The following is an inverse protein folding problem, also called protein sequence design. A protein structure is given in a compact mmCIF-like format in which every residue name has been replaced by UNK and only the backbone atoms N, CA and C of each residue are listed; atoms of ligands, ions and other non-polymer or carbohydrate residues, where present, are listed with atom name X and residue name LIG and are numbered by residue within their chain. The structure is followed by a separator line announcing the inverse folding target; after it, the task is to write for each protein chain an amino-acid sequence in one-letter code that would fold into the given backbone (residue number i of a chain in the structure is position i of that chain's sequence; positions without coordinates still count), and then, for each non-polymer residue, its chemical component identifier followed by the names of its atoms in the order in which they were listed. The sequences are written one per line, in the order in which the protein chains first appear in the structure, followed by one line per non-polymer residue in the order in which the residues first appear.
data_IF_510933490536
#
_entry.id   IF_510933490536
#
_cell.length_a   1.000
_cell.length_b   1.000
_cell.length_c   1.000
_cell.angle_alpha   90.00
_cell.angle_beta   90.00
_cell.angle_gamma   90.00
#
_symmetry.space_group_name_H-M   'P 1'
#
loop_
_entity.id
_entity.type
_entity.pdbx_description
1 polymer ?
#
# COMPACT_ATOMS: atom_id res chain seq x y z
N UNK A 1 -10.31 -1.38 -16.76
CA UNK A 1 -11.44 -0.66 -15.89
C UNK A 1 -11.65 -0.70 -14.54
N UNK A 2 -11.80 0.48 -14.03
CA UNK A 2 -12.20 0.43 -12.40
C UNK A 2 -13.14 -0.23 -12.17
N UNK A 3 -13.89 -0.78 -11.06
CA UNK A 3 -15.25 -0.81 -10.48
C UNK A 3 -15.90 0.56 -10.68
N UNK A 4 -15.73 0.76 -9.53
CA UNK A 4 -16.18 1.98 -9.26
C UNK A 4 -15.33 3.55 -8.48
N UNK A 5 -14.14 2.65 -8.68
CA UNK A 5 -13.16 4.19 -8.04
C UNK A 5 -13.26 4.66 -9.65
N UNK A 6 -12.89 6.39 -9.40
CA UNK A 6 -12.69 7.55 -9.95
C UNK A 6 -11.20 8.07 -9.50
N UNK A 7 -10.18 8.16 -10.46
CA UNK A 7 -8.85 9.28 -10.06
C UNK A 7 -9.35 10.27 -11.11
N UNK A 8 -8.38 11.13 -10.22
CA UNK A 8 -7.95 12.36 -10.92
C UNK A 8 -6.94 13.56 -10.42
N UNK A 9 -6.19 13.92 -11.00
CA UNK A 9 -4.76 14.57 -10.61
C UNK A 9 -5.26 15.76 -9.86
N UNK A 10 -6.37 16.00 -10.48
CA UNK A 10 -6.80 17.21 -9.04
C UNK A 10 -7.32 17.05 -8.05
N UNK A 11 -7.71 16.01 -7.66
CA UNK A 11 -7.83 15.58 -5.97
C UNK A 11 -6.52 15.33 -5.26
N UNK A 12 -6.68 16.41 -4.13
CA UNK A 12 -5.52 16.62 -2.91
C UNK A 12 -5.65 15.43 -2.50
N UNK A 13 -4.05 15.30 -1.73
CA UNK A 13 -4.20 14.41 -0.76
C UNK A 13 -4.60 14.99 0.55
N UNK A 14 -5.02 13.79 0.97
CA UNK A 14 -5.90 13.76 2.72
C UNK A 14 -4.89 13.23 3.42
N UNK A 15 -4.42 14.46 4.35
CA UNK A 15 -4.31 13.85 5.97
C UNK A 15 -5.19 13.41 6.80
N UNK A 16 -4.86 12.07 6.88
CA UNK A 16 -6.06 10.96 7.92
C UNK A 16 -5.81 11.99 9.31
N UNK A 17 -7.20 11.42 9.62
CA UNK A 17 -6.93 11.99 11.10
C UNK A 17 -8.90 11.01 11.78
N UNK A 18 -8.31 10.71 12.53
CA UNK A 18 -9.33 9.42 13.46
C UNK A 18 -10.82 10.28 13.59
N UNK A 19 -11.53 9.43 13.02
CA UNK A 19 -13.16 9.54 12.80
C UNK A 19 -13.48 10.70 11.66
N UNK A 20 -12.57 10.49 10.64
CA UNK A 20 -12.81 11.27 9.92
C UNK A 20 -13.78 10.86 8.28
N UNK A 21 -15.34 11.35 8.18
CA UNK A 21 -15.71 11.09 7.03
C UNK A 21 -15.04 11.48 5.58
N UNK A 22 -14.90 10.80 4.78
CA UNK A 22 -14.21 10.49 3.15
C UNK A 22 -15.60 10.36 2.52
N UNK A 23 -15.45 10.70 1.37
CA UNK A 23 -16.48 10.24 -0.29
C UNK A 23 -15.64 9.90 -0.99
N UNK A 24 -15.80 8.90 -1.92
CA UNK A 24 -15.38 8.47 -2.52
C UNK A 24 -15.96 8.37 -3.99
N UNK A 25 -15.75 9.19 -5.27
CA UNK A 25 -16.98 9.55 -6.32
C UNK A 25 -16.54 8.65 -6.86
N UNK A 26 -17.76 8.17 -7.96
CA UNK A 26 -17.78 7.58 -8.75
C UNK A 26 -19.15 7.94 -9.91
N UNK A 27 -19.38 7.04 -11.16
CA UNK A 27 -19.91 7.36 -12.16
C UNK A 27 -21.90 7.41 -11.56
N UNK A 28 -21.99 6.74 -10.45
CA UNK A 28 -23.55 7.00 -10.15
C UNK A 28 -23.75 7.55 -8.35
N UNK A 29 -22.24 8.28 -8.40
CA UNK A 29 -23.12 8.84 -6.83
C UNK A 29 -21.19 9.05 -6.13
N UNK A 30 -21.01 9.60 -4.59
CA UNK A 30 -20.35 8.78 -3.83
C UNK A 30 -20.65 8.14 -2.97
N UNK A 31 -19.66 7.06 -2.98
CA UNK A 31 -19.02 6.18 -1.72
C UNK A 31 -18.53 6.79 -0.33
N UNK A 32 -19.95 7.14 0.86
CA UNK A 32 -18.76 7.28 2.24
C UNK A 32 -18.08 6.40 2.80
N UNK A 33 -16.68 7.01 3.16
CA UNK A 33 -16.41 6.01 3.06
C UNK A 33 -15.53 6.19 5.38
N UNK A 34 -15.64 5.89 5.83
CA UNK A 34 -14.77 5.83 7.33
C UNK A 34 -13.38 5.98 8.15
N UNK A 35 -13.25 6.81 8.13
CA UNK A 35 -11.67 6.69 8.90
C UNK A 35 -12.16 6.66 10.05
N UNK A 36 -11.61 5.47 11.46
CA UNK A 36 -11.91 5.16 12.54
C UNK A 36 -11.06 5.89 13.58
N UNK A 37 -9.72 5.19 12.77
CA UNK A 37 -7.82 5.47 13.42
C UNK A 37 -7.08 5.85 12.48
N UNK A 38 -6.65 6.98 12.32
CA UNK A 38 -5.76 7.84 11.45
C UNK A 38 -4.41 6.70 11.29
N UNK A 39 -3.77 6.43 12.75
CA UNK A 39 -2.78 5.87 13.06
C UNK A 39 -2.93 3.89 13.22
N UNK A 40 -3.53 3.24 12.44
CA UNK A 40 -3.62 2.17 12.77
C UNK A 40 -1.95 1.26 13.07
N UNK A 41 -1.73 0.53 14.56
CA UNK A 41 -0.53 -0.21 14.68
C UNK A 41 0.28 0.07 14.15
N UNK A 42 1.03 1.25 14.64
CA UNK A 42 2.31 1.99 13.92
C UNK A 42 2.34 2.86 12.89
N UNK A 43 1.06 2.98 12.44
CA UNK A 43 0.79 4.29 11.44
C UNK A 43 1.01 3.79 10.22
N UNK A 44 1.49 2.84 9.54
CA UNK A 44 1.57 2.14 8.37
C UNK A 44 0.44 2.14 7.22
N UNK A 45 -0.67 2.05 8.47
CA UNK A 45 -2.47 1.99 7.58
C UNK A 45 -3.35 3.13 8.32
N UNK A 46 -4.48 3.18 8.11
CA UNK A 46 -5.32 3.31 8.33
C UNK A 46 -6.58 2.80 8.67
N UNK A 47 -7.14 2.56 10.02
CA UNK A 47 -8.36 1.84 10.48
C UNK A 47 -9.93 2.41 9.68
N UNK A 48 -9.88 1.46 8.34
CA UNK A 48 -11.15 2.20 7.73
C UNK A 48 -12.05 1.34 7.38
N UNK A 49 -13.32 1.69 7.01
CA UNK A 49 -14.56 0.85 6.64
C UNK A 49 -15.33 1.55 5.88
N UNK A 50 -16.47 0.98 4.91
CA UNK A 50 -17.94 1.54 4.35
C UNK A 50 -18.98 1.43 5.47
N UNK A 51 -19.72 2.21 5.66
CA UNK A 51 -20.91 2.18 6.62
C UNK A 51 -21.83 1.46 5.41
N UNK A 52 -22.90 0.96 6.26
CA UNK A 52 -24.04 0.33 5.59
C UNK A 52 -25.29 1.55 5.97
N UNK A 53 -24.92 2.87 4.65
CA UNK A 53 -26.30 3.28 4.56
C UNK A 53 -26.76 3.17 3.27
N UNK A 54 -28.48 4.09 3.26
CA UNK A 54 -29.32 3.89 2.01
C UNK A 54 -28.61 4.62 1.47
N UNK A 55 -28.10 5.62 1.17
CA UNK A 55 -27.06 6.77 -0.20
C UNK A 55 -25.79 5.32 -0.59
N UNK A 56 -24.98 4.72 0.05
CA UNK A 56 -24.02 3.61 -0.31
C UNK A 56 -24.36 2.83 -0.78
N UNK A 57 -25.75 2.13 -0.63
CA UNK A 57 -26.24 0.63 -1.46
C UNK A 57 -27.33 1.58 -2.77
N UNK A 58 -27.35 2.71 -3.05
CA UNK A 58 -27.99 3.41 -3.86
C UNK A 58 -27.13 3.10 -5.02
N UNK A 59 -25.69 3.87 -4.58
CA UNK A 59 -24.80 4.42 -5.21
C UNK A 59 -24.44 2.62 -6.01
N UNK A 60 -24.22 1.98 -4.99
CA UNK A 60 -24.07 0.37 -5.68
C UNK A 60 -25.15 -0.54 -6.46
N UNK A 61 -26.30 -0.04 -6.65
CA UNK A 61 -27.43 -0.37 -7.50
C UNK A 61 -28.07 -1.42 -6.69
N UNK A 62 -27.97 -1.16 -5.44
CA UNK A 62 -28.76 -2.02 -4.43
C UNK A 62 -29.93 -1.49 -3.92
N UNK A 63 -30.91 -2.54 -3.56
CA UNK A 63 -32.18 -2.11 -2.79
C UNK A 63 -31.78 -1.62 -1.10
N UNK A 64 -32.20 -0.98 -0.72
CA UNK A 64 -32.14 -0.12 0.90
C UNK A 64 -32.40 -1.54 1.70
N UNK A 65 -33.45 -2.77 1.63
CA UNK A 65 -33.23 -3.78 2.25
C UNK A 65 -32.36 -5.32 1.77
N UNK A 66 -31.96 -4.92 1.79
CA UNK A 66 -30.73 -6.08 1.50
C UNK A 66 -30.94 -7.75 2.19
N UNK A 67 -32.19 -7.07 3.40
CA UNK A 67 -31.91 -8.89 4.50
C UNK A 67 -31.46 -8.24 5.83
N UNK A 68 -30.55 -7.77 5.95
CA UNK A 68 -29.52 -7.31 6.96
C UNK A 68 -28.78 -8.35 7.52
N UNK A 69 -27.53 -8.32 7.64
CA UNK A 69 -26.77 -8.81 8.62
C UNK A 69 -25.26 -7.99 9.20
N UNK A 70 -25.43 -6.98 8.60
CA UNK A 70 -23.42 -6.22 8.84
C UNK A 70 -23.66 -4.82 8.81
N UNK A 71 -23.61 -3.85 10.20
CA UNK A 71 -23.79 -2.16 10.09
C UNK A 71 -22.68 -1.51 8.99
N UNK A 72 -21.53 -2.72 8.15
CA UNK A 72 -21.10 -2.21 7.64
C UNK A 72 -21.39 -3.20 5.87
N UNK A 73 -21.11 -2.51 4.92
CA UNK A 73 -20.79 -2.88 3.53
C UNK A 73 -19.68 -3.83 3.28
N UNK A 74 -18.54 -2.64 3.89
CA UNK A 74 -17.32 -3.52 3.78
C UNK A 74 -16.73 -3.29 5.67
N UNK A 75 -16.31 -4.16 6.54
CA UNK A 75 -16.05 -4.27 7.37
C UNK A 75 -14.69 -3.66 7.83
N UNK A 76 -14.20 -2.76 9.19
CA UNK A 76 -13.36 -1.98 9.23
C UNK A 76 -12.02 -3.26 8.97
N UNK A 77 -10.72 -2.32 7.88
CA UNK A 77 -9.71 -2.91 7.91
C UNK A 77 -8.69 -2.20 7.48
N UNK A 78 -7.17 -2.58 7.80
CA UNK A 78 -5.99 -1.78 7.42
C UNK A 78 -5.78 -1.39 5.99
N UNK A 79 -6.12 0.00 5.37
CA UNK A 79 -6.06 0.61 4.02
C UNK A 79 -4.24 1.38 4.33
N UNK A 80 -3.67 1.25 3.74
CA UNK A 80 -2.25 1.58 3.16
C UNK A 80 -2.31 3.30 2.76
N UNK A 81 -1.33 4.06 3.80
CA UNK A 81 -1.36 5.14 3.68
C UNK A 81 -1.30 5.91 1.99
N UNK A 82 -0.51 5.14 1.36
CA UNK A 82 -0.05 5.61 0.22
C UNK A 82 -1.25 5.59 -0.40
N UNK A 83 -2.73 5.00 -0.33
CA UNK A 83 -4.14 5.73 -0.84
C UNK A 83 -4.62 6.88 -0.34
N UNK A 84 -4.40 7.72 0.62
CA UNK A 84 -4.43 8.80 0.44
C UNK A 84 -3.63 9.78 -0.20
N UNK A 85 -2.79 9.48 -1.01
CA UNK A 85 -2.19 10.14 -1.63
C UNK A 85 -2.67 11.23 -2.44
N UNK A 86 -2.01 12.19 -3.66
CA UNK A 86 -3.01 13.47 -3.87
C UNK A 86 -2.90 12.43 -5.24
N UNK A 87 -4.56 12.94 -6.34
CA UNK A 87 -5.15 11.74 -6.87
C UNK A 87 -5.27 10.31 -6.56
N UNK A 88 -5.00 10.32 -5.74
CA UNK A 88 -6.06 9.10 -4.96
C UNK A 88 -7.62 9.80 -4.70
N UNK A 89 -8.75 8.78 -4.75
CA UNK A 89 -9.82 8.43 -5.12
C UNK A 89 -11.01 9.29 -3.83
N UNK A 90 -9.93 9.86 -2.80
CA UNK A 90 -10.89 10.35 -1.71
C UNK A 90 -10.92 11.42 -1.94
N UNK A 91 -12.24 12.11 -0.93
CA UNK A 91 -12.53 13.38 -1.04
C UNK A 91 -12.91 13.75 0.95
N UNK A 92 -12.13 14.62 1.36
CA UNK A 92 -12.79 15.17 2.82
C UNK A 92 -13.84 15.82 2.56
N UNK A 93 -15.21 15.27 3.45
CA UNK A 93 -16.34 15.43 3.71
C UNK A 93 -16.56 16.25 5.21
N UNK A 94 -16.27 15.39 6.40
CA UNK A 94 -16.79 15.48 7.58
C UNK A 94 -16.04 14.59 8.62
N UNK A 95 -16.76 15.04 9.68
CA UNK A 95 -16.31 13.76 10.81
C UNK A 95 -17.52 12.93 10.80
N UNK A 96 -17.46 11.53 11.23
CA UNK A 96 -18.04 10.47 11.06
C UNK A 96 -19.00 10.66 12.39
N UNK A 97 -20.70 11.18 12.22
CA UNK A 97 -21.42 11.07 13.35
C UNK A 97 -22.04 10.28 14.09
N UNK A 98 -22.04 9.01 13.13
CA UNK A 98 -22.01 7.75 14.12
C UNK A 98 -21.14 6.60 13.68
N UNK A 99 -20.73 5.74 14.75
CA UNK A 99 -19.94 4.94 14.51
C UNK A 99 -20.87 3.30 15.53
N UNK A 100 -20.70 2.44 14.60
CA UNK A 100 -21.72 1.48 14.99
C UNK A 100 -21.95 0.62 16.53
N UNK A 101 -22.65 0.59 17.14
CA UNK A 101 -22.78 0.24 18.37
C UNK A 101 -21.88 -0.80 18.83
N UNK A 102 -20.89 -0.35 19.66
CA UNK A 102 -20.03 -1.74 20.63
C UNK A 102 -19.25 -1.63 19.44
N UNK A 103 -18.59 -1.22 18.76
CA UNK A 103 -17.69 -1.31 17.96
C UNK A 103 -16.49 0.57 18.42
N UNK A 104 -15.25 -0.13 19.05
CA UNK A 104 -14.21 0.52 19.46
C UNK A 104 -12.97 -0.02 18.53
N UNK A 105 -12.11 0.87 17.49
CA UNK A 105 -11.03 0.80 16.75
C UNK A 105 -10.39 0.56 17.42
N UNK A 106 -10.14 1.14 19.26
CA UNK A 106 -9.04 0.06 19.98
C UNK A 106 -9.13 -1.46 20.57
N UNK A 107 -10.34 -1.82 20.20
CA UNK A 107 -10.80 -3.04 20.78
C UNK A 107 -10.93 -3.70 19.63
N UNK A 108 -9.61 -4.26 18.39
CA UNK A 108 -10.01 -5.24 17.41
C UNK A 108 -8.94 -6.23 17.39
N UNK A 109 -10.18 -7.60 17.28
CA UNK A 109 -9.04 -8.51 17.22
C UNK A 109 -8.61 -9.08 15.78
N UNK A 110 -7.84 -9.66 15.34
CA UNK A 110 -7.13 -10.37 14.22
C UNK A 110 -7.62 -11.61 14.21
N UNK A 111 -7.81 -11.92 13.32
CA UNK A 111 -7.84 -13.26 12.10
C UNK A 111 -6.52 -13.66 11.42
N UNK A 112 -7.04 -14.56 10.25
CA UNK A 112 -5.83 -15.43 9.58
C UNK A 112 -5.51 -13.51 8.41
N UNK A 113 -4.40 -14.46 7.45
CA UNK A 113 -3.36 -13.38 6.87
C UNK A 113 -4.23 -12.49 5.94
N UNK A 114 -4.62 -13.08 5.26
CA UNK A 114 -5.67 -12.22 4.27
C UNK A 114 -7.06 -12.38 4.40
N UNK A 115 -7.60 -10.92 3.81
CA UNK A 115 -9.22 -10.35 4.11
C UNK A 115 -9.85 -11.11 2.84
N UNK A 116 -11.03 -11.70 2.58
CA UNK A 116 -12.07 -11.54 1.89
C UNK A 116 -13.70 -11.05 2.20
N UNK A 117 -13.84 -9.95 1.80
CA UNK A 117 -14.76 -9.31 1.94
C UNK A 117 -16.09 -10.23 0.67
N UNK A 118 -17.03 -10.28 0.94
CA UNK A 118 -18.07 -11.33 0.82
C UNK A 118 -19.07 -10.89 1.99
N UNK A 119 -20.04 -12.08 1.69
CA UNK A 119 -21.16 -11.95 2.52
C UNK A 119 -21.14 -11.99 4.12
N UNK A 120 -22.05 -11.03 4.37
CA UNK A 120 -22.11 -10.02 5.73
C UNK A 120 -21.22 -9.71 6.92
N UNK A 121 -19.70 -10.69 6.54
CA UNK A 121 -18.71 -10.91 7.77
C UNK A 121 -17.48 -11.37 7.13
N UNK A 122 -16.65 -11.31 7.76
CA UNK A 122 -15.06 -11.22 7.25
C UNK A 122 -15.10 -12.61 7.49
N UNK A 123 -14.14 -13.22 6.49
CA UNK A 123 -13.34 -14.71 5.97
C UNK A 123 -11.94 -14.59 6.12
N UNK A 124 -10.97 -15.26 6.49
CA UNK A 124 -10.01 -15.79 6.01
C UNK A 124 -9.40 -16.65 5.10
N UNK A 125 -8.67 -15.90 4.39
CA UNK A 125 -8.60 -16.53 3.00
C UNK A 125 -7.88 -17.66 3.12
N UNK A 126 -7.75 -18.47 3.69
CA UNK A 126 -6.67 -19.85 4.44
C UNK A 126 -8.12 -20.54 4.44
N UNK A 127 -9.43 -19.85 4.11
CA UNK A 127 -10.64 -20.68 4.81
C UNK A 127 -11.16 -20.81 2.93
N UNK A 128 -10.64 -20.00 1.98
CA UNK A 128 -11.16 -20.17 0.48
C UNK A 128 -12.10 -20.68 -0.20
N UNK A 129 -11.55 -22.47 0.23
CA UNK A 129 -11.49 -23.78 -0.47
C UNK A 129 -12.55 -24.27 0.28
N UNK A 130 -13.08 -24.20 1.61
CA UNK A 130 -13.66 -24.62 2.44
C UNK A 130 -14.79 -23.33 2.51
N UNK A 131 -14.88 -22.26 2.34
CA UNK A 131 -16.09 -21.54 2.40
C UNK A 131 -16.70 -20.85 0.96
N UNK A 132 -17.47 -21.33 0.91
CA UNK A 132 -17.97 -20.36 -0.87
C UNK A 132 -18.48 -18.81 -0.61
N UNK A 133 -17.96 -18.18 -1.83
CA UNK A 133 -17.75 -17.15 -2.22
C UNK A 133 -19.56 -16.34 -1.68
N UNK A 134 -20.46 -17.31 -1.39
CA UNK A 134 -21.58 -16.44 -1.50
C UNK A 134 -22.75 -17.43 0.06
N UNK A 135 -21.76 -17.90 0.87
CA UNK A 135 -22.62 -17.69 2.50
C UNK A 135 -23.05 -16.97 3.23
N UNK A 136 -24.47 -17.00 3.47
CA UNK A 136 -25.11 -16.08 4.57
C UNK A 136 -24.29 -15.38 5.92
N UNK A 137 -23.47 -16.47 6.57
CA UNK A 137 -22.79 -16.22 7.67
C UNK A 137 -21.77 -17.25 7.97
N UNK A 138 -20.80 -17.07 8.63
CA UNK A 138 -19.86 -18.03 9.15
C UNK A 138 -19.66 -18.09 10.52
N UNK A 139 -19.29 -19.05 10.94
CA UNK A 139 -19.41 -19.39 12.38
C UNK A 139 -17.56 -19.04 12.89
N UNK A 140 -16.86 -17.57 13.48
CA UNK A 140 -15.72 -17.79 13.92
C UNK A 140 -15.38 -18.67 15.12
N UNK A 141 -16.11 -18.94 16.24
CA UNK A 141 -15.81 -19.64 17.32
C UNK A 141 -14.39 -20.57 17.31
N UNK A 142 -14.22 -21.19 16.13
CA UNK A 142 -12.72 -22.21 16.28
C UNK A 142 -11.83 -21.64 15.82
N UNK A 143 -11.93 -20.41 15.22
CA UNK A 143 -10.97 -19.69 14.75
C UNK A 143 -9.63 -19.51 15.40
N UNK A 144 -8.45 -19.06 14.93
CA UNK A 144 -6.71 -18.48 15.40
C UNK A 144 -7.06 -17.35 15.24
N UNK A 145 -7.90 -16.55 16.34
CA UNK A 145 -8.26 -15.22 16.89
C UNK A 145 -6.84 -14.70 17.70
N UNK A 146 -6.41 -13.66 17.62
CA UNK A 146 -5.37 -13.03 18.23
C UNK A 146 -5.71 -11.41 18.92
N UNK A 147 -5.27 -11.49 19.74
CA UNK A 147 -5.32 -9.56 20.49
C UNK A 147 -3.68 -9.55 19.92
N UNK A 148 -3.79 -7.82 19.86
CA UNK A 148 -2.54 -7.54 19.70
C UNK A 148 -2.07 -6.85 21.07
N UNK A 149 -0.69 -6.94 21.50
CA UNK A 149 -0.11 -6.63 23.12
C UNK A 149 0.49 -5.30 23.19
N UNK A 150 1.38 -5.22 22.18
CA UNK A 150 2.37 -4.10 21.85
C UNK A 150 3.45 -4.21 20.63
N UNK A 151 3.64 -2.91 19.96
CA UNK A 151 4.24 -3.15 18.72
C UNK A 151 4.21 -4.23 17.96
N UNK A 152 4.60 -5.33 17.23
CA UNK A 152 4.69 -6.54 16.43
C UNK A 152 3.75 -7.58 17.25
N UNK A 153 3.69 -7.99 18.73
CA UNK A 153 3.30 -9.12 19.41
C UNK A 153 2.26 -9.27 19.55
N UNK A 154 1.27 -10.42 19.60
CA UNK A 154 0.20 -10.98 20.17
C UNK A 154 -0.06 -12.30 20.96
N UNK A 155 -1.08 -12.47 21.06
CA UNK A 155 -1.77 -13.33 22.02
C UNK A 155 -3.19 -13.63 21.61
N UNK A 156 -3.56 -15.06 22.02
CA UNK A 156 -4.87 -15.59 21.86
C UNK A 156 -5.50 -14.96 22.65
N UNK A 157 -7.10 -14.56 22.03
CA UNK A 157 -8.14 -13.92 22.31
C UNK A 157 -8.55 -14.34 23.23
N UNK A 158 -9.04 -13.47 24.69
CA UNK A 158 -9.70 -14.54 25.52
C UNK A 158 -11.06 -14.34 25.54
N UNK A 159 -11.82 -15.03 25.90
CA UNK A 159 -13.43 -15.30 25.78
C UNK A 159 -14.44 -14.03 25.48
N UNK A 160 -13.67 -13.16 26.23
CA UNK A 160 -14.53 -11.46 26.04
C UNK A 160 -14.18 -11.03 24.59
N UNK A 161 -13.01 -11.20 24.49
CA UNK A 161 -12.07 -10.92 23.34
C UNK A 161 -12.80 -10.70 21.83
N UNK A 162 -12.88 -12.03 22.03
CA UNK A 162 -13.62 -13.12 20.71
C UNK A 162 -14.67 -12.32 20.17
N UNK A 163 -15.53 -11.20 21.53
CA UNK A 163 -16.57 -10.37 20.68
C UNK A 163 -16.28 -9.08 20.04
N UNK A 164 -14.71 -9.24 19.97
CA UNK A 164 -14.32 -7.81 19.47
C UNK A 164 -14.57 -8.19 17.97
N UNK A 165 -14.65 -6.80 16.91
CA UNK A 165 -14.45 -6.40 15.66
C UNK A 165 -12.83 -7.10 15.33
N UNK A 166 -13.51 -8.54 14.29
CA UNK A 166 -12.59 -9.09 13.64
C UNK A 166 -12.11 -8.04 12.36
N UNK A 167 -10.96 -7.88 12.38
CA UNK A 167 -9.93 -7.26 11.47
C UNK A 167 -8.63 -8.34 10.29
N UNK A 168 -8.65 -7.84 9.52
CA UNK A 168 -7.31 -9.10 9.06
C UNK A 168 -6.22 -8.43 9.35
N UNK A 169 -5.35 -9.09 9.14
CA UNK A 169 -3.61 -8.95 10.23
C UNK A 169 -3.12 -7.94 8.74
N UNK A 170 -3.27 -8.14 7.98
CA UNK A 170 -2.60 -7.40 6.69
C UNK A 170 -2.81 -6.29 6.07
N UNK A 171 -2.23 -5.54 5.99
CA UNK A 171 -2.51 -3.69 4.94
C UNK A 171 -2.51 -3.93 3.85
N UNK A 172 -3.89 -3.49 3.28
CA UNK A 172 -4.00 -3.47 2.30
C UNK A 172 -3.84 -2.54 0.81
N UNK A 173 -3.53 -2.63 -0.25
CA UNK A 173 -3.64 -1.37 -1.04
C UNK A 173 -5.05 -0.94 -1.09
N UNK A 174 -5.51 0.24 -2.15
CA UNK A 174 -6.71 0.73 -2.25
C UNK A 174 -7.49 0.22 -3.32
N UNK A 175 -6.62 -0.80 -4.49
CA UNK A 175 -7.83 -1.79 -5.47
C UNK A 175 -8.35 -3.03 -4.59
N UNK A 176 -7.94 -3.40 -3.39
CA UNK A 176 -8.84 -4.08 -2.55
C UNK A 176 -10.23 -3.65 -2.25
N UNK A 177 -10.32 -2.08 -1.78
CA UNK A 177 -11.09 -1.98 -1.57
C UNK A 177 -12.69 -1.40 -2.76
N UNK A 178 -11.99 -1.32 -4.04
CA UNK A 178 -13.01 -1.63 -5.07
C UNK A 178 -13.01 -2.79 -5.28
N UNK A 179 -12.15 -3.85 -5.63
CA UNK A 179 -12.73 -5.13 -5.59
C UNK A 179 -13.79 -5.67 -4.63
N UNK A 180 -13.66 -5.34 -3.13
CA UNK A 180 -14.56 -5.83 -2.81
C UNK A 180 -15.75 -5.04 -2.68
N UNK A 181 -16.50 -4.04 -2.97
CA UNK A 181 -17.24 -3.11 -3.16
C UNK A 181 -17.72 -3.74 -3.97
N UNK A 182 -17.17 -4.24 -5.20
CA UNK A 182 -17.79 -4.82 -6.45
C UNK A 182 -18.33 -6.51 -5.75
N UNK A 183 -17.53 -7.41 -5.10
CA UNK A 183 -17.84 -8.49 -4.50
C UNK A 183 -18.96 -8.45 -3.83
N UNK A 184 -19.16 -7.18 -2.79
CA UNK A 184 -20.62 -6.94 -2.36
C UNK A 184 -21.57 -7.09 -3.44
N UNK A 185 -21.87 -5.80 -4.47
CA UNK A 185 -22.61 -5.84 -5.26
C UNK A 185 -22.79 -6.95 -6.30
N UNK A 186 -22.11 -7.58 -6.60
CA UNK A 186 -22.16 -9.06 -7.30
C UNK A 186 -23.18 -10.03 -6.54
N UNK A 187 -22.78 -10.26 -5.04
CA UNK A 187 -23.81 -11.34 -3.96
C UNK A 187 -24.72 -11.15 -4.28
N UNK A 188 -24.98 -9.36 -3.74
CA UNK A 188 -26.42 -9.03 -3.66
C UNK A 188 -26.88 -9.06 -5.47
N UNK A 189 -26.40 -9.64 -6.06
CA UNK A 189 -27.17 -9.05 -7.60
C UNK A 189 -27.19 -10.64 -8.21
N UNK A 190 -26.87 -11.26 -7.42
CA UNK A 190 -27.03 -12.93 -8.24
C UNK A 190 -26.40 -13.33 -9.49
N UNK A 191 -25.32 -12.34 -9.10
CA UNK A 191 -24.02 -12.31 -10.30
C UNK A 191 -22.81 -12.95 -10.12
N UNK A 192 -21.87 -12.83 -10.91
CA UNK A 192 -20.78 -13.81 -11.13
C UNK A 192 -19.72 -12.46 -9.56
N UNK A 193 -19.27 -13.33 -8.73
CA UNK A 193 -18.20 -12.46 -8.04
C UNK A 193 -16.50 -12.42 -8.52
N UNK A 194 -16.32 -11.35 -9.24
CA UNK A 194 -14.72 -10.96 -8.95
C UNK A 194 -14.14 -11.76 -8.61
N UNK A 195 -13.07 -12.02 -8.46
CA UNK A 195 -11.64 -12.33 -7.73
C UNK A 195 -10.12 -11.45 -8.21
N UNK A 196 -10.15 -11.05 -8.82
CA UNK A 196 -8.82 -9.99 -9.51
C UNK A 196 -9.32 -8.53 -8.95
N UNK A 197 -8.11 -7.80 -9.02
CA UNK A 197 -8.13 -6.63 -8.58
C UNK A 197 -8.51 -5.89 -9.85
N UNK A 198 -9.24 -4.79 -9.76
CA UNK A 198 -9.49 -4.16 -10.99
C UNK A 198 -7.82 -2.95 -11.34
N UNK A 199 -7.91 -1.96 -12.59
CA UNK A 199 -6.21 -1.50 -12.45
C UNK A 199 -6.55 -0.53 -12.12
N UNK A 200 -5.65 0.36 -11.18
CA UNK A 200 -4.53 -0.15 -11.09
C UNK A 200 -4.77 -0.93 -9.60
N UNK A 201 -4.07 -2.03 -9.92
CA UNK A 201 -3.61 -3.12 -8.60
C UNK A 201 -2.93 -2.60 -7.56
N UNK A 202 -2.05 -1.51 -7.73
CA UNK A 202 -0.87 -0.90 -6.78
C UNK A 202 -1.57 0.55 -6.96
N UNK A 203 -1.36 1.01 -5.35
CA UNK A 203 -1.85 2.52 -5.47
C UNK A 203 -1.12 3.50 -6.62
N UNK A 204 -2.42 4.44 -6.90
CA UNK A 204 -1.42 5.49 -7.91
C UNK A 204 -0.74 6.33 -7.48
N UNK A 205 0.57 6.54 -6.86
CA UNK A 205 1.02 7.62 -6.67
C UNK A 205 1.34 9.12 -7.83
N UNK A 206 0.54 9.84 -8.06
CA UNK A 206 0.44 10.89 -8.55
C UNK A 206 1.32 11.85 -8.90
N UNK A 207 2.13 11.63 -7.74
CA UNK A 207 3.67 12.42 -7.21
C UNK A 207 4.75 11.20 -7.46
N UNK A 208 4.68 10.34 -8.16
CA UNK A 208 5.94 9.77 -8.48
C UNK A 208 6.15 10.36 -9.87
N UNK A 209 7.57 10.87 -9.59
CA UNK A 209 8.16 10.79 -11.31
C UNK A 209 8.98 9.44 -11.36
N UNK A 210 8.26 9.02 -12.76
CA UNK A 210 8.99 7.56 -13.08
C UNK A 210 10.18 8.17 -13.97
N UNK A 211 10.70 7.63 -14.45
CA UNK A 211 12.59 7.98 -15.32
C UNK A 211 12.85 6.52 -15.78
N UNK A 212 13.21 6.51 -16.97
CA UNK A 212 13.92 5.71 -17.65
C UNK A 212 15.03 5.78 -18.27
N UNK A 213 16.27 5.06 -17.86
CA UNK A 213 17.32 5.61 -19.15
C UNK A 213 17.26 4.79 -20.04
N UNK A 214 17.43 5.00 -21.83
CA UNK A 214 17.66 4.12 -22.58
C UNK A 214 18.53 2.53 -22.74
N UNK A 215 19.23 2.91 -21.46
CA UNK A 215 20.05 1.54 -21.24
C UNK A 215 19.57 1.13 -20.38
N UNK A 216 18.47 1.45 -19.62
CA UNK A 216 17.81 0.47 -18.87
C UNK A 216 17.92 0.44 -17.31
N UNK A 217 18.06 1.88 -16.97
CA UNK A 217 18.18 2.34 -15.27
C UNK A 217 16.29 2.48 -15.05
N UNK A 218 15.45 1.91 -14.30
CA UNK A 218 14.69 3.07 -14.04
C UNK A 218 14.25 3.30 -12.78
N UNK A 219 14.26 4.85 -12.41
CA UNK A 219 13.80 4.97 -11.30
C UNK A 219 12.45 5.65 -10.94
N UNK A 220 12.34 5.60 -9.96
CA UNK A 220 10.97 6.09 -9.14
C UNK A 220 11.45 6.69 -8.17
N UNK A 221 10.84 8.15 -8.14
CA UNK A 221 11.43 9.39 -7.59
C UNK A 221 9.58 9.52 -6.48
N UNK A 222 9.52 9.90 -5.44
CA UNK A 222 8.55 10.23 -4.74
C UNK A 222 8.81 11.18 -3.78
N UNK A 223 8.53 12.64 -3.77
CA UNK A 223 8.13 13.71 -3.26
C UNK A 223 7.03 13.30 -1.96
N UNK A 224 7.70 13.25 -0.47
CA UNK A 224 6.90 13.00 0.16
C UNK A 224 6.36 14.28 0.78
N UNK A 225 4.97 14.29 0.52
CA UNK A 225 4.32 15.66 1.09
C UNK A 225 4.23 15.94 2.53
N UNK A 226 3.97 16.99 2.97
CA UNK A 226 3.99 17.16 4.59
C UNK A 226 2.89 16.86 5.37
N UNK A 227 1.89 16.27 4.63
CA UNK A 227 0.84 15.49 4.92
C UNK A 227 0.99 13.99 5.41
N UNK A 228 1.83 13.17 5.11
CA UNK A 228 1.97 11.86 5.36
C UNK A 228 2.70 11.75 7.03
N UNK A 229 3.38 11.95 7.66
CA UNK A 229 3.67 12.04 9.19
C UNK A 229 5.25 11.90 8.84
N UNK A 230 5.54 11.01 9.71
CA UNK A 230 7.44 11.07 10.32
C UNK A 230 8.31 10.95 9.72
N UNK A 231 8.54 11.07 8.41
CA UNK A 231 9.81 11.07 7.67
C UNK A 231 9.49 12.59 6.92
N UNK A 232 9.22 13.66 7.45
CA UNK A 232 9.28 14.97 7.69
C UNK A 232 10.37 15.34 6.50
N UNK A 233 10.13 16.17 5.53
CA UNK A 233 11.23 16.82 4.54
C UNK A 233 11.91 15.55 3.36
N UNK A 234 11.75 13.88 3.97
CA UNK A 234 12.66 13.35 3.23
C UNK A 234 11.95 12.93 1.86
N UNK A 235 12.76 13.27 0.46
CA UNK A 235 12.42 12.93 -0.92
C UNK A 235 12.97 10.88 -0.76
N UNK A 236 12.26 10.53 -1.61
CA UNK A 236 13.05 9.00 -1.79
C UNK A 236 12.97 8.63 -3.04
N UNK A 237 14.36 8.58 -3.87
CA UNK A 237 14.53 7.44 -5.14
C UNK A 237 14.51 6.56 -4.53
N UNK A 238 13.67 5.46 -6.08
CA UNK A 238 13.82 4.08 -6.25
C UNK A 238 14.44 4.18 -7.09
N UNK A 239 15.94 2.90 -7.30
CA UNK A 239 16.67 2.89 -8.70
C UNK A 239 16.73 1.24 -8.60
N UNK A 240 16.33 0.89 -10.04
CA UNK A 240 16.26 -0.84 -10.26
C UNK A 240 16.95 -0.89 -11.45
N UNK A 241 17.11 -1.57 -11.96
CA UNK A 241 17.99 -2.25 -13.52
C UNK A 241 16.92 -3.23 -13.74
N UNK A 242 16.57 -2.83 -15.23
CA UNK A 242 15.89 -3.90 -16.04
C UNK A 242 17.00 -4.93 -16.38
N UNK A 243 15.99 -6.54 -16.35
CA UNK A 243 16.54 -7.62 -16.78
C UNK A 243 16.55 -7.66 -18.10
N UNK A 244 18.12 -7.88 -19.05
CA UNK A 244 18.57 -7.80 -20.40
C UNK A 244 18.66 -6.57 -20.92
N UNK A 245 18.90 -5.74 -20.00
CA UNK A 245 19.49 -4.08 -20.37
C UNK A 245 20.68 -4.12 -20.57
N UNK A 246 21.08 -3.03 -21.10
CA UNK A 246 22.42 -2.79 -21.86
C UNK A 246 23.32 -2.22 -20.36
N UNK A 247 22.29 -2.17 -19.53
CA UNK A 247 23.28 -1.30 -18.24
C UNK A 247 23.38 -3.15 -17.71
N UNK A 248 22.12 -3.58 -17.31
CA UNK A 248 22.29 -5.27 -16.74
C UNK A 248 23.48 -5.72 -17.29
N UNK A 249 23.86 -6.21 -18.38
CA UNK A 249 24.71 -6.59 -18.89
C UNK A 249 26.02 -6.19 -18.80
N UNK A 250 26.18 -4.77 -18.67
CA UNK A 250 27.35 -4.09 -18.55
C UNK A 250 27.70 -4.56 -16.84
N UNK A 251 26.57 -4.52 -15.62
CA UNK A 251 26.96 -4.91 -14.32
C UNK A 251 27.70 -6.51 -14.69
N UNK A 252 26.51 -7.54 -15.04
CA UNK A 252 27.14 -8.70 -15.49
C UNK A 252 28.48 -8.52 -15.73
N UNK A 253 29.18 -8.15 -16.85
CA UNK A 253 30.20 -8.18 -17.50
C UNK A 253 31.46 -7.95 -16.19
N UNK A 254 30.76 -6.90 -15.61
CA UNK A 254 32.05 -6.99 -14.21
C UNK A 254 31.66 -7.94 -12.97
N UNK A 255 31.06 -8.98 -13.23
CA UNK A 255 31.09 -10.24 -12.45
C UNK A 255 29.96 -10.26 -11.35
N UNK A 256 28.81 -9.07 -11.41
CA UNK A 256 27.91 -8.81 -10.20
C UNK A 256 26.96 -9.06 -11.13
N UNK A 257 25.78 -8.97 -9.96
CA UNK A 257 24.32 -9.33 -10.29
C UNK A 257 23.68 -8.00 -10.62
N UNK A 258 22.64 -7.17 -10.89
CA UNK A 258 22.30 -5.67 -10.60
C UNK A 258 20.87 -5.68 -9.77
N UNK A 259 21.21 -5.55 -8.58
CA UNK A 259 20.38 -5.96 -7.78
C UNK A 259 20.37 -4.82 -6.72
N UNK A 260 19.89 -5.03 -5.49
CA UNK A 260 20.06 -4.38 -4.26
C UNK A 260 20.94 -3.84 -3.81
N UNK A 261 21.78 -5.08 -3.74
CA UNK A 261 23.02 -4.63 -2.54
C UNK A 261 24.31 -4.35 -3.29
N UNK A 262 24.32 -4.62 -5.13
CA UNK A 262 25.33 -3.70 -5.99
C UNK A 262 25.15 -2.71 -6.22
N UNK A 263 23.98 -2.29 -5.76
CA UNK A 263 23.44 -1.03 -6.28
C UNK A 263 23.53 0.00 -4.77
N UNK A 264 23.87 -0.66 -3.44
CA UNK A 264 24.27 -0.14 -2.61
C UNK A 264 25.22 0.01 -2.23
N UNK A 265 26.64 -0.83 -3.01
CA UNK A 265 28.05 -0.84 -2.69
C UNK A 265 28.07 0.30 -3.72
N UNK A 266 27.78 0.61 -4.99
CA UNK A 266 27.80 1.48 -5.78
C UNK A 266 27.29 3.06 -5.01
N UNK A 267 26.62 3.11 -4.75
CA UNK A 267 26.00 4.03 -3.73
C UNK A 267 26.83 4.35 -2.61
N UNK A 268 27.27 3.84 -1.63
CA UNK A 268 28.80 3.81 -1.18
C UNK A 268 30.14 4.28 -1.20
N UNK A 269 30.20 3.78 -2.55
CA UNK A 269 31.24 4.39 -3.64
C UNK A 269 30.93 5.73 -3.88
N UNK A 270 29.51 5.89 -4.14
CA UNK A 270 29.76 7.30 -4.31
C UNK A 270 29.61 8.74 -3.47
N UNK A 271 29.03 8.10 -2.24
CA UNK A 271 29.16 8.76 -1.08
C UNK A 271 30.49 9.25 -0.79
N UNK A 272 31.48 8.20 -0.64
CA UNK A 272 32.80 8.14 -0.29
C UNK A 272 33.30 8.72 -0.91
N UNK A 273 33.29 8.90 -2.54
CA UNK A 273 33.87 10.03 -4.11
C UNK A 273 33.07 11.36 -3.54
N UNK A 274 32.46 11.72 -2.73
CA UNK A 274 31.71 12.96 -2.40
C UNK A 274 30.66 13.37 -3.77
N UNK A 275 30.51 12.02 -4.46
CA UNK A 275 29.64 12.01 -5.92
C UNK A 275 28.21 12.67 -5.02
N UNK A 276 27.56 11.67 -4.44
CA UNK A 276 26.35 11.64 -3.52
C UNK A 276 26.86 12.26 -2.22
N UNK A 277 25.54 12.49 -1.14
CA UNK A 277 25.81 13.08 0.02
C UNK A 277 25.92 11.70 0.82
N UNK A 278 26.54 12.00 1.80
CA UNK A 278 26.61 11.07 3.19
C UNK A 278 25.44 10.74 3.55
N UNK A 279 24.69 11.64 3.86
CA UNK A 279 23.68 11.57 4.72
C UNK A 279 21.99 11.14 4.48
N UNK A 280 22.40 10.53 2.93
CA UNK A 280 21.57 9.94 2.19
C UNK A 280 21.49 8.70 3.33
N UNK A 281 20.13 7.92 3.69
CA UNK A 281 20.03 6.69 3.96
C UNK A 281 19.76 5.89 2.46
N UNK A 282 20.66 4.64 2.79
CA UNK A 282 20.20 3.34 1.85
C UNK A 282 19.40 2.13 2.21
N UNK A 283 18.62 1.72 1.62
CA UNK A 283 18.33 0.82 1.36
C UNK A 283 17.88 -0.43 0.53
N UNK A 284 19.05 -1.43 0.58
CA UNK A 284 19.00 -2.51 -0.64
C UNK A 284 17.68 -3.56 -0.58
N UNK A 285 17.13 -3.46 -1.66
CA UNK A 285 15.57 -4.32 -1.91
C UNK A 285 15.59 -5.17 -2.93
N UNK A 286 15.79 -6.63 -2.63
CA UNK A 286 16.14 -7.25 -3.76
C UNK A 286 16.71 -6.84 -5.33
N UNK A 287 15.64 -6.32 -6.37
CA UNK A 287 16.05 -6.34 -7.81
C UNK A 287 16.31 -4.29 -7.49
N UNK A 288 16.36 -4.07 -6.52
CA UNK A 288 16.87 -2.29 -6.42
C UNK A 288 17.22 -1.75 -5.08
N UNK A 289 17.50 -0.72 -4.95
CA UNK A 289 17.53 0.31 -4.03
C UNK A 289 16.65 1.55 -3.50
N UNK A 290 16.03 1.76 -2.36
CA UNK A 290 15.28 2.86 -1.98
C UNK A 290 16.67 3.98 -1.26
N UNK A 291 16.66 4.97 -1.98
CA UNK A 291 17.73 6.33 -1.13
C UNK A 291 16.62 7.09 -0.84
N UNK A 292 17.03 7.73 0.65
CA UNK A 292 16.04 8.64 1.06
C UNK A 292 16.60 10.17 1.87
N UNK A 293 16.48 11.09 1.94
CA UNK A 293 16.93 12.10 2.07
C UNK A 293 16.46 13.15 1.91
N UNK A 294 17.31 14.47 2.28
CA UNK A 294 17.23 15.95 1.80
C UNK A 294 16.65 16.19 -0.15
N UNK A 295 15.66 16.68 0.10
CA UNK A 295 15.27 16.78 -1.74
C UNK A 295 16.64 16.98 -2.58
N UNK A 296 17.59 17.73 -2.03
CA UNK A 296 18.40 18.24 -2.86
C UNK A 296 19.29 17.65 -3.10
N UNK A 297 19.39 16.70 -1.81
CA UNK A 297 20.72 15.06 -1.96
C UNK A 297 19.98 14.28 -2.81
N UNK A 298 18.90 13.94 -2.75
CA UNK A 298 18.05 12.91 -3.54
C UNK A 298 18.49 13.14 -4.87
N UNK A 299 17.79 14.32 -5.26
CA UNK A 299 18.27 14.57 -6.76
C UNK A 299 19.36 14.82 -7.12
N UNK A 300 20.72 14.79 -6.23
CA UNK A 300 21.92 14.45 -6.69
C UNK A 300 22.31 13.15 -6.74
N UNK A 301 21.99 12.17 -6.15
CA UNK A 301 21.57 11.04 -6.23
C UNK A 301 21.31 10.29 -7.21
N UNK A 302 20.55 11.00 -8.09
CA UNK A 302 19.30 10.33 -9.48
C UNK A 302 20.03 11.04 -10.43
N UNK A 303 20.89 11.97 -10.23
CA UNK A 303 21.70 12.53 -11.13
C UNK A 303 23.22 11.85 -11.11
N UNK A 304 23.37 10.99 -10.42
CA UNK A 304 24.56 10.70 -10.30
C UNK A 304 24.30 9.06 -11.19
N UNK A 305 23.22 8.61 -10.65
CA UNK A 305 22.82 7.09 -11.43
C UNK A 305 22.56 6.96 -12.65
N UNK A 306 21.96 8.25 -13.04
CA UNK A 306 21.45 8.61 -14.55
C UNK A 306 22.81 8.83 -15.13
N UNK A 307 23.49 9.37 -14.96
CA UNK A 307 25.17 9.78 -15.26
C UNK A 307 25.58 8.26 -15.95
N UNK A 308 25.93 7.57 -14.58
CA UNK A 308 26.69 6.13 -14.74
C UNK A 308 25.44 4.98 -15.68
N UNK A 309 24.09 5.38 -15.58
CA UNK A 309 23.48 4.67 -16.78
C UNK A 309 23.54 4.62 -18.21
N UNK A 310 23.82 6.20 -18.34
CA UNK A 310 24.22 6.53 -19.49
C UNK A 310 25.41 6.24 -20.16
N UNK A 311 26.41 5.67 -19.48
CA UNK A 311 27.85 5.36 -19.61
C UNK A 311 28.04 3.62 -19.39
N UNK A 312 27.60 2.74 -19.76
CA UNK A 312 27.43 1.39 -19.28
C UNK A 312 28.97 1.13 -19.61
N UNK A 313 29.87 1.37 -20.89
CA UNK A 313 31.21 1.10 -20.51
C UNK A 313 32.40 1.62 -19.79
N UNK A 314 31.84 2.53 -19.13
CA UNK A 314 32.66 3.22 -18.28
C UNK A 314 32.47 2.68 -16.49
N UNK A 315 31.96 1.15 -16.57
CA UNK A 315 31.18 1.03 -15.64
C UNK A 315 32.32 0.17 -14.57
N UNK A 316 33.21 -0.60 -15.94
CA UNK A 316 33.78 -1.67 -15.16
C UNK A 316 34.84 -1.16 -14.41
N UNK A 317 35.54 -0.58 -14.91
CA UNK A 317 36.77 0.98 -14.37
C UNK A 317 36.30 1.35 -13.51
N UNK A 318 34.80 1.93 -12.79
CA UNK A 318 33.98 2.53 -11.53
C UNK A 318 33.75 1.66 -10.40
N UNK A 319 33.59 0.19 -10.90
CA UNK A 319 33.44 -1.20 -10.60
C UNK A 319 35.28 -1.23 -9.85
N UNK A 320 35.84 -1.85 -10.34
CA UNK A 320 37.38 -1.83 -10.21
C UNK A 320 37.62 -1.11 -8.77
N UNK A 321 37.49 0.64 -9.67
CA UNK A 321 37.69 1.82 -8.30
C UNK A 321 37.17 1.67 -7.09
N UNK A 322 36.02 1.18 -6.67
CA UNK A 322 34.95 1.05 -6.21
C UNK A 322 35.64 -0.38 -5.05
N UNK A 323 36.25 -1.62 -5.72
CA UNK A 323 36.91 -2.47 -5.13
C UNK A 323 37.99 -2.29 -4.42
N UNK A 324 38.47 -1.12 -5.05
CA UNK A 324 40.44 -0.99 -4.92
C UNK A 324 39.91 0.07 -3.56
N UNK A 325 39.26 0.82 -3.45
CA UNK A 325 38.95 1.52 -2.28
C UNK A 325 38.43 0.95 -1.38
N UNK A 326 37.72 -0.36 -1.15
CA UNK A 326 37.67 -1.56 0.00
C UNK A 326 36.00 -1.86 -0.28
N UNK A 327 35.37 -1.28 -1.51
CA UNK A 327 34.04 -1.68 -1.66
C UNK A 327 33.80 -3.05 -2.07
N UNK A 328 32.91 -3.76 -1.21
CA UNK A 328 32.74 -5.21 -1.02
C UNK A 328 31.42 -5.07 -1.67
N UNK A 329 30.77 -5.42 -3.28
CA UNK A 329 29.52 -5.67 -3.83
C UNK A 329 29.11 -7.15 -3.02
N UNK A 330 27.88 -7.41 -2.96
CA UNK A 330 27.25 -8.12 -2.25
C UNK A 330 26.23 -8.61 -3.98
N UNK A 331 26.48 -10.09 -4.10
CA UNK A 331 25.21 -10.56 -5.15
C UNK A 331 24.23 -11.67 -4.61
#
# INVERSE_FOLDING_TARGET
MTYFMQFDKSMKAIRPSDNTRLRMPTDTGDIEIHVYEANHRIGGASLVGVPRTAENLAVLGLPAETGKQSPWIIPPFPLLKSAFRKGGPFIRDGKVEHIPDGFDPQKVVVGGKEYRPGPPTYIPYELKDDIPLNVESVNPSDWRIRMWVSGAATRAATEEERSYQLIPWTYYPLGFLDLWLEQYRCYHLDQDIPTELSPPDEDIDHDAEESETPTGLKMRKVELDASTGELEVQHTVYIRVLVDSKLDEAIAATGHEANGYFLEGLARYLQSADRIDPSLQLDPEGEGIGIYGEPSHVDKAQSAFTSIAERPAELAELVKQAEADGIEFDD
#
